data_IF_709781161502
#
_entry.id   IF_709781161502
#
_cell.length_a   1.000
_cell.length_b   1.000
_cell.length_c   1.000
_cell.angle_alpha   90.00
_cell.angle_beta   90.00
_cell.angle_gamma   90.00
#
_symmetry.space_group_name_H-M   'P 1'
#
loop_
_entity.id
_entity.type
_entity.pdbx_description
1 polymer ?
#
# COMPACT_ATOMS: atom_id res chain seq x y z
N UNK A 1 -28.61 -28.69 -14.34
CA UNK A 1 -29.42 -27.59 -13.13
C UNK A 1 -28.21 -27.41 -12.51
N UNK A 2 -27.35 -26.54 -12.66
CA UNK A 2 -26.52 -25.81 -11.55
C UNK A 2 -26.64 -25.47 -10.14
N UNK A 3 -27.11 -25.61 -9.29
CA UNK A 3 -27.32 -25.19 -7.93
C UNK A 3 -26.71 -23.97 -7.52
N UNK A 4 -27.26 -23.21 -8.10
CA UNK A 4 -26.62 -21.25 -7.50
C UNK A 4 -26.29 -21.40 -5.76
N UNK A 5 -24.73 -21.83 -5.76
CA UNK A 5 -24.38 -22.06 -4.59
C UNK A 5 -24.59 -20.84 -3.73
N UNK A 6 -25.46 -21.29 -2.05
CA UNK A 6 -26.02 -20.43 -1.21
C UNK A 6 -23.96 -19.90 -0.76
N UNK A 7 -24.56 -18.28 -0.78
CA UNK A 7 -23.64 -17.57 -0.03
C UNK A 7 -23.16 -17.92 1.31
N UNK A 8 -22.23 -18.08 2.30
CA UNK A 8 -21.80 -18.24 3.20
C UNK A 8 -22.56 -16.86 3.91
N UNK A 9 -23.25 -17.65 5.46
CA UNK A 9 -23.86 -16.42 5.82
C UNK A 9 -22.73 -15.79 7.17
N UNK A 10 -21.78 -16.70 7.24
CA UNK A 10 -20.67 -15.73 8.01
C UNK A 10 -19.59 -16.54 7.45
N UNK A 11 -18.38 -16.09 6.95
CA UNK A 11 -16.88 -16.78 6.78
C UNK A 11 -15.56 -15.85 7.63
N UNK A 12 -14.93 -16.44 8.17
CA UNK A 12 -13.43 -16.61 8.11
C UNK A 12 -12.28 -17.21 7.47
N UNK A 13 -11.66 -16.24 6.32
CA UNK A 13 -10.12 -16.70 6.07
C UNK A 13 -9.19 -16.89 7.37
N UNK A 14 -8.38 -18.11 7.82
CA UNK A 14 -7.30 -18.12 8.76
C UNK A 14 -5.72 -17.49 7.97
N UNK A 15 -6.33 -16.09 7.86
CA UNK A 15 -5.42 -15.68 6.78
C UNK A 15 -4.69 -13.60 7.13
N UNK A 16 -4.75 -13.55 8.71
CA UNK A 16 -4.57 -13.01 9.58
C UNK A 16 -3.63 -13.18 10.98
N UNK A 17 -3.92 -12.14 11.33
CA UNK A 17 -3.31 -12.23 13.48
C UNK A 17 -4.73 -11.98 14.30
N UNK A 18 -4.39 -13.26 15.15
CA UNK A 18 -5.24 -12.74 16.50
C UNK A 18 -5.24 -11.62 17.34
N UNK A 19 -6.30 -11.19 17.79
CA UNK A 19 -7.53 -11.67 17.97
C UNK A 19 -8.18 -12.03 17.24
N UNK A 20 -8.54 -10.71 16.17
CA UNK A 20 -9.39 -11.32 14.94
C UNK A 20 -9.65 -9.58 14.60
N UNK A 21 -9.10 -9.50 12.80
CA UNK A 21 -8.98 -8.39 11.70
C UNK A 21 -11.06 -8.11 11.77
N UNK A 22 -11.46 -7.11 12.31
CA UNK A 22 -13.26 -6.57 11.67
C UNK A 22 -13.49 -6.20 10.77
N UNK A 23 -12.22 -5.47 10.16
CA UNK A 23 -12.11 -4.45 9.06
C UNK A 23 -10.85 -4.33 8.64
N UNK A 24 -11.01 -3.74 7.38
CA UNK A 24 -9.84 -4.09 5.95
C UNK A 24 -9.98 -2.30 5.32
N UNK A 25 -8.80 -1.73 5.41
CA UNK A 25 -9.24 -0.82 4.44
C UNK A 25 -9.51 -0.73 3.26
N UNK A 26 -9.82 -0.20 2.40
CA UNK A 26 -9.81 -0.14 0.60
C UNK A 26 -8.88 0.59 0.37
N UNK A 27 -8.45 -0.10 -1.23
CA UNK A 27 -6.88 -0.62 -1.60
C UNK A 27 -8.06 0.22 -2.91
N UNK A 28 -6.89 1.89 -3.36
CA UNK A 28 -7.23 2.37 -4.48
C UNK A 28 -5.81 2.54 -5.30
N UNK A 29 -5.64 1.75 -6.82
CA UNK A 29 -4.11 1.99 -7.25
C UNK A 29 -4.58 2.45 -8.18
N UNK A 30 -3.21 3.16 -9.22
CA UNK A 30 -3.72 3.68 -10.62
C UNK A 30 -2.08 3.94 -11.10
N UNK A 31 -2.54 4.84 -11.90
CA UNK A 31 -1.02 5.71 -12.59
C UNK A 31 -1.56 7.24 -12.84
N UNK A 32 -0.57 7.77 -12.01
CA UNK A 32 -0.08 9.34 -13.09
C UNK A 32 0.69 9.20 -14.28
N UNK A 33 -0.29 9.41 -15.34
CA UNK A 33 0.63 9.54 -16.60
C UNK A 33 0.78 10.82 -16.93
N UNK A 34 2.15 11.23 -18.03
CA UNK A 34 2.45 12.46 -18.35
C UNK A 34 1.79 12.50 -19.70
N UNK A 35 1.78 13.73 -20.62
CA UNK A 35 1.95 13.80 -21.67
C UNK A 35 3.61 13.35 -22.57
N UNK A 36 3.24 12.78 -23.83
CA UNK A 36 4.31 12.11 -24.71
C UNK A 36 5.36 13.68 -24.72
N UNK A 37 6.80 13.51 -23.63
CA UNK A 37 7.87 14.33 -23.46
C UNK A 37 8.42 14.64 -24.95
N UNK A 38 8.17 15.82 -26.04
CA UNK A 38 8.73 15.67 -27.20
C UNK A 38 10.21 16.59 -26.99
N UNK A 39 11.44 15.87 -27.05
CA UNK A 39 12.46 16.55 -27.08
C UNK A 39 13.25 16.68 -25.51
N UNK A 40 12.10 15.88 -24.46
CA UNK A 40 12.57 16.09 -22.93
C UNK A 40 13.48 16.06 -22.63
N UNK A 41 14.28 16.72 -21.30
CA UNK A 41 15.76 16.64 -20.75
C UNK A 41 16.05 15.31 -20.38
N UNK A 42 14.54 14.64 -19.71
CA UNK A 42 14.35 12.88 -19.40
C UNK A 42 14.72 12.04 -20.37
N UNK A 43 15.31 11.33 -20.11
CA UNK A 43 16.07 10.45 -21.29
C UNK A 43 15.58 8.81 -21.35
N UNK A 44 15.53 8.34 -19.53
CA UNK A 44 15.09 7.31 -19.13
C UNK A 44 15.16 7.75 -17.33
N UNK A 45 13.36 7.18 -16.61
CA UNK A 45 13.03 7.43 -15.50
C UNK A 45 12.82 6.03 -14.99
N UNK A 46 13.30 5.62 -13.75
CA UNK A 46 12.55 3.80 -13.56
C UNK A 46 13.38 4.07 -11.91
N UNK A 47 12.23 3.51 -11.05
CA UNK A 47 12.41 3.45 -9.69
C UNK A 47 11.58 2.63 -9.36
N UNK A 48 11.68 1.43 -7.96
CA UNK A 48 10.94 0.88 -7.50
C UNK A 48 10.74 -0.61 -8.14
N UNK A 49 10.28 -1.86 -6.87
CA UNK A 49 10.00 -3.00 -7.71
C UNK A 49 8.54 -3.35 -7.24
N UNK A 50 7.72 -2.91 -7.01
CA UNK A 50 6.53 -3.63 -6.31
C UNK A 50 5.75 -1.97 -6.58
N UNK A 51 4.55 -2.13 -6.78
CA UNK A 51 3.17 -1.35 -6.70
C UNK A 51 2.95 -0.83 -5.52
N UNK A 52 3.05 -1.76 -4.44
CA UNK A 52 2.64 -1.38 -3.01
C UNK A 52 3.80 -1.73 -2.07
N UNK A 53 5.12 -1.13 -2.10
CA UNK A 53 6.20 -0.75 -1.33
C UNK A 53 6.82 0.57 -1.82
N UNK A 54 7.27 1.46 -0.88
CA UNK A 54 7.95 2.48 -1.15
C UNK A 54 9.59 2.38 -1.72
N UNK A 55 9.87 2.59 -2.74
CA UNK A 55 10.96 2.94 -3.52
C UNK A 55 12.39 2.68 -2.90
N UNK A 56 13.35 2.08 -2.59
CA UNK A 56 14.41 2.58 -1.65
C UNK A 56 15.67 2.45 -3.08
N UNK A 57 15.41 2.01 -4.36
CA UNK A 57 16.39 2.76 -5.75
C UNK A 57 15.69 3.13 -6.65
N UNK A 58 16.04 4.45 -7.09
CA UNK A 58 15.45 5.15 -8.65
C UNK A 58 16.68 5.35 -9.00
N UNK A 59 16.66 5.58 -10.20
CA UNK A 59 17.42 5.85 -11.33
C UNK A 59 17.23 6.93 -12.74
N UNK A 60 17.60 7.93 -12.99
CA UNK A 60 17.34 8.73 -14.43
C UNK A 60 18.52 8.77 -14.91
N UNK A 61 18.35 9.14 -16.37
CA UNK A 61 19.37 9.49 -17.43
C UNK A 61 18.48 10.57 -17.64
N UNK A 62 19.69 11.79 -17.91
CA UNK A 62 18.98 13.15 -18.47
C UNK A 62 20.09 13.62 -18.98
N UNK A 63 19.85 14.43 -20.21
CA UNK A 63 20.84 15.72 -20.77
C UNK A 63 20.77 16.61 -20.16
N UNK A 64 21.90 16.59 -19.41
CA UNK A 64 22.82 17.94 -18.79
C UNK A 64 24.18 17.43 -18.94
N UNK A 65 24.98 18.28 -18.52
CA UNK A 65 26.36 18.14 -18.17
C UNK A 65 26.24 17.85 -16.48
N UNK A 66 27.86 17.35 -16.54
CA UNK A 66 28.18 17.13 -14.56
C UNK A 66 28.27 18.09 -14.13
N UNK A 67 28.99 19.28 -14.89
CA UNK A 67 29.08 20.89 -13.77
C UNK A 67 27.39 21.14 -13.31
N UNK A 68 26.39 20.95 -14.26
CA UNK A 68 24.70 21.36 -13.91
C UNK A 68 24.45 20.79 -12.79
N UNK A 69 25.06 19.37 -12.40
CA UNK A 69 24.50 18.34 -11.50
C UNK A 69 25.41 18.50 -9.90
N UNK A 70 24.93 19.18 -9.58
CA UNK A 70 25.34 19.43 -8.01
C UNK A 70 25.43 18.41 -6.98
N UNK A 71 26.24 18.38 -5.88
CA UNK A 71 26.65 17.00 -4.86
C UNK A 71 25.25 17.28 -4.10
N UNK A 72 24.20 16.20 -3.56
CA UNK A 72 23.22 15.92 -3.00
C UNK A 72 23.26 14.60 -1.90
N UNK A 73 22.77 15.11 -0.69
CA UNK A 73 22.79 13.55 0.05
C UNK A 73 21.71 12.47 -0.33
N UNK A 74 22.02 11.25 -0.32
CA UNK A 74 21.73 9.76 -1.09
C UNK A 74 21.34 10.04 -2.58
N UNK A 75 22.20 11.30 -3.55
CA UNK A 75 22.31 11.19 -4.63
C UNK A 75 23.60 11.12 -5.22
N UNK A 76 23.76 10.12 -5.81
CA UNK A 76 24.84 9.77 -7.35
C UNK A 76 24.90 10.25 -8.74
N UNK A 77 25.72 10.96 -8.95
CA UNK A 77 25.74 11.82 -10.30
C UNK A 77 26.49 10.87 -11.15
N UNK A 78 26.71 10.43 -12.24
CA UNK A 78 27.82 9.80 -12.99
C UNK A 78 27.53 10.17 -14.71
N UNK A 79 28.72 10.67 -15.28
CA UNK A 79 28.52 10.40 -16.78
C UNK A 79 27.89 9.69 -17.65
N UNK A 80 27.56 9.54 -18.37
CA UNK A 80 27.07 9.25 -19.19
C UNK A 80 27.07 9.18 -20.52
N UNK A 81 26.93 8.13 -21.87
CA UNK A 81 26.65 8.74 -23.29
C UNK A 81 25.80 9.17 -23.93
N UNK A 82 25.81 10.75 -23.97
CA UNK A 82 24.66 11.45 -24.23
C UNK A 82 23.96 12.16 -23.12
N UNK A 83 24.78 12.21 -21.98
CA UNK A 83 24.13 12.77 -20.70
C UNK A 83 24.73 12.38 -19.40
N UNK A 84 23.63 12.74 -18.42
CA UNK A 84 23.87 12.49 -17.25
C UNK A 84 23.13 10.92 -16.35
N UNK A 85 23.77 10.28 -15.53
CA UNK A 85 22.90 9.57 -14.88
C UNK A 85 22.97 9.51 -13.40
N UNK A 86 21.52 9.69 -12.41
CA UNK A 86 21.25 10.22 -11.45
C UNK A 86 20.42 9.00 -10.71
N UNK A 87 21.49 8.26 -9.60
CA UNK A 87 20.75 7.61 -8.76
C UNK A 87 20.71 7.51 -7.32
N UNK A 88 19.79 7.76 -6.69
CA UNK A 88 19.10 8.05 -5.80
C UNK A 88 18.58 6.58 -4.84
N UNK A 89 19.53 6.66 -3.50
CA UNK A 89 19.38 6.01 -2.75
C UNK A 89 18.35 5.96 -1.54
N UNK A 90 17.23 5.64 -1.31
CA UNK A 90 15.95 5.93 0.03
C UNK A 90 16.35 4.33 0.75
N UNK A 91 15.33 4.62 1.53
CA UNK A 91 14.38 3.82 2.26
C UNK A 91 13.66 3.20 1.98
N UNK A 92 13.32 1.78 1.65
CA UNK A 92 11.90 0.64 1.43
C UNK A 92 11.34 0.67 2.64
N UNK A 93 9.63 0.80 2.29
CA UNK A 93 8.68 -0.04 3.15
C UNK A 93 7.78 -0.41 2.68
N UNK A 94 6.57 -1.28 3.31
CA UNK A 94 5.20 -1.55 2.86
C UNK A 94 4.20 -0.30 2.63
N UNK A 95 3.50 -0.34 1.88
CA UNK A 95 2.16 1.08 1.96
C UNK A 95 1.77 1.11 2.86
N UNK A 96 1.08 -0.05 3.45
CA UNK A 96 0.90 -0.05 4.63
C UNK A 96 1.47 0.37 6.00
N UNK A 97 2.64 0.45 5.91
CA UNK A 97 3.41 1.18 7.06
C UNK A 97 4.80 1.77 6.43
N UNK A 98 4.46 2.88 5.54
CA UNK A 98 5.28 3.67 5.06
C UNK A 98 6.04 4.81 6.03
N UNK A 99 5.83 4.86 7.18
CA UNK A 99 6.74 5.69 8.33
C UNK A 99 8.03 5.28 8.44
N UNK A 100 9.05 6.50 8.60
CA UNK A 100 10.41 6.30 8.16
C UNK A 100 11.14 5.67 6.94
N UNK A 101 10.38 5.58 6.33
CA UNK A 101 10.59 4.99 4.30
C UNK A 101 10.93 6.59 4.34
N UNK A 102 11.53 6.52 2.75
CA UNK A 102 12.71 7.64 2.36
C UNK A 102 12.27 7.04 0.90
N UNK A 103 11.90 7.62 -0.08
CA UNK A 103 11.44 7.17 -1.43
C UNK A 103 12.17 7.77 -2.28
N UNK A 104 13.06 6.86 -2.89
CA UNK A 104 14.33 7.12 -3.90
C UNK A 104 13.37 7.92 -4.78
N UNK A 105 12.22 7.51 -5.37
CA UNK A 105 11.57 8.40 -6.88
C UNK A 105 11.76 9.77 -6.71
N UNK A 106 10.43 9.91 -5.33
CA UNK A 106 10.54 11.55 -4.73
C UNK A 106 12.03 12.18 -4.89
N UNK A 107 13.31 11.76 -4.26
CA UNK A 107 14.38 12.12 -4.22
C UNK A 107 14.90 12.82 -5.22
N UNK A 108 14.73 11.98 -6.55
CA UNK A 108 15.22 12.15 -7.70
C UNK A 108 14.34 13.16 -8.42
N UNK A 109 13.02 13.12 -8.20
CA UNK A 109 12.09 14.57 -8.63
C UNK A 109 12.34 15.62 -8.16
N UNK A 110 12.65 15.60 -7.05
CA UNK A 110 12.56 16.89 -6.08
C UNK A 110 14.44 17.46 -6.22
N UNK A 111 15.36 16.46 -6.73
CA UNK A 111 16.87 16.88 -7.47
C UNK A 111 16.42 17.76 -8.35
N UNK A 112 15.68 16.90 -9.43
CA UNK A 112 15.91 17.42 -10.91
C UNK A 112 14.48 18.95 -10.87
N UNK A 113 13.77 18.90 -10.00
CA UNK A 113 12.84 20.41 -10.00
C UNK A 113 13.81 21.18 -9.40
N UNK A 114 14.59 20.86 -8.20
CA UNK A 114 15.66 21.64 -7.47
C UNK A 114 16.53 22.66 -8.30
N UNK A 115 17.23 21.71 -9.37
CA UNK A 115 18.30 22.24 -10.19
C UNK A 115 18.22 22.53 -11.65
N UNK A 116 16.90 22.55 -11.77
CA UNK A 116 16.26 23.52 -12.73
C UNK A 116 16.57 22.45 -14.27
N UNK A 117 16.69 21.05 -14.02
CA UNK A 117 17.44 20.24 -15.01
C UNK A 117 16.64 19.42 -16.13
N UNK A 118 15.23 20.28 -16.12
CA UNK A 118 14.07 19.63 -16.57
C UNK A 118 13.10 20.65 -17.50
N UNK A 119 12.77 20.13 -18.48
CA UNK A 119 11.83 20.75 -19.50
C UNK A 119 10.55 21.77 -18.59
N UNK A 120 9.68 22.85 -19.14
CA UNK A 120 8.28 22.94 -18.29
C UNK A 120 7.44 21.90 -17.94
N UNK A 121 7.43 21.29 -19.43
CA UNK A 121 6.64 19.84 -19.30
C UNK A 121 7.03 18.73 -18.24
N UNK A 122 7.90 18.67 -18.20
CA UNK A 122 8.78 17.42 -17.30
C UNK A 122 8.65 17.61 -15.94
N UNK A 123 8.87 19.41 -15.50
CA UNK A 123 8.74 20.28 -14.52
C UNK A 123 7.21 19.58 -13.77
N UNK A 124 6.00 20.17 -14.52
CA UNK A 124 5.10 20.11 -14.14
C UNK A 124 4.29 18.80 -13.78
N UNK A 125 4.89 17.82 -14.32
CA UNK A 125 4.72 16.12 -14.21
C UNK A 125 5.53 15.83 -13.26
N UNK A 126 6.86 16.35 -13.03
CA UNK A 126 7.99 15.79 -11.40
C UNK A 126 6.96 16.61 -10.11
N UNK A 127 6.12 17.45 -10.34
CA UNK A 127 5.64 18.17 -9.24
C UNK A 127 4.76 17.18 -8.49
N UNK A 128 3.79 16.36 -9.26
CA UNK A 128 2.95 15.63 -9.15
C UNK A 128 3.70 14.68 -7.87
N UNK A 129 4.53 14.08 -8.96
CA UNK A 129 5.51 13.01 -8.76
C UNK A 129 5.98 13.09 -6.78
N UNK A 130 6.66 14.46 -6.96
CA UNK A 130 7.52 15.13 -5.84
C UNK A 130 5.74 15.22 -4.50
N UNK A 131 4.87 15.53 -4.68
CA UNK A 131 3.74 15.83 -3.93
C UNK A 131 3.47 14.25 -3.39
N UNK A 132 3.10 13.51 -4.52
CA UNK A 132 2.84 11.70 -4.30
C UNK A 132 3.93 11.14 -3.20
N UNK A 133 5.56 11.68 -2.85
CA UNK A 133 6.26 11.29 -2.52
C UNK A 133 6.61 11.92 -0.46
N UNK A 134 6.26 13.18 -0.70
CA UNK A 134 6.63 13.98 0.07
C UNK A 134 5.90 13.87 1.61
N UNK A 135 4.61 13.06 1.61
CA UNK A 135 3.98 12.56 2.79
C UNK A 135 2.82 11.56 2.28
N UNK A 136 2.74 10.30 3.33
CA UNK A 136 2.16 8.94 3.20
C UNK A 136 1.25 9.25 3.45
N UNK A 137 0.26 10.27 3.97
CA UNK A 137 -1.34 10.55 4.22
C UNK A 137 -1.57 11.47 3.46
N UNK A 138 -0.96 12.09 2.20
CA UNK A 138 -1.40 11.92 1.05
C UNK A 138 -2.14 14.25 1.14
N UNK A 139 -1.74 14.82 2.32
CA UNK A 139 -1.95 15.92 2.53
C UNK A 139 -1.76 17.27 1.28
N UNK A 140 -0.46 17.11 0.77
CA UNK A 140 -0.51 17.71 -0.91
C UNK A 140 -1.05 17.04 -2.09
N UNK A 141 -1.66 15.86 -1.51
CA UNK A 141 -2.25 15.42 -2.66
C UNK A 141 -4.01 15.80 -2.06
N UNK A 142 -4.58 16.57 -1.19
CA UNK A 142 -5.41 16.37 -0.71
C UNK A 142 -6.62 15.96 -0.64
N UNK A 143 -6.36 14.60 -0.26
CA UNK A 143 -6.58 13.33 -0.36
C UNK A 143 -6.42 12.87 0.95
N UNK A 144 -6.02 13.66 2.42
CA UNK A 144 -6.06 12.87 3.54
C UNK A 144 -7.47 12.90 4.55
N UNK A 145 -7.78 11.74 4.72
CA UNK A 145 -9.12 11.36 5.62
C UNK A 145 -8.67 10.27 6.69
N UNK A 146 -9.35 10.13 7.59
CA UNK A 146 -9.48 9.77 9.24
C UNK A 146 -11.17 8.99 9.67
N UNK A 147 -11.39 8.42 9.83
CA UNK A 147 -12.17 7.87 10.16
C UNK A 147 -12.63 7.29 11.96
N UNK A 148 -11.55 7.47 12.35
CA UNK A 148 -11.53 6.84 13.89
C UNK A 148 -11.32 5.54 14.42
N UNK A 149 -11.80 4.87 12.90
CA UNK A 149 -11.74 3.17 12.97
C UNK A 149 -10.34 2.89 12.64
N UNK A 150 -9.69 3.32 11.75
CA UNK A 150 -9.16 2.83 10.78
C UNK A 150 -7.46 3.55 11.17
N UNK A 151 -6.19 3.56 10.72
CA UNK A 151 -5.27 4.22 10.93
C UNK A 151 -5.88 5.14 9.66
N UNK A 152 -5.14 6.62 9.58
CA UNK A 152 -5.65 7.43 8.67
C UNK A 152 -5.12 6.91 7.42
N UNK A 153 -5.90 7.51 6.37
CA UNK A 153 -5.44 6.92 4.66
C UNK A 153 -3.85 7.00 4.43
N UNK A 154 -3.50 6.41 3.89
CA UNK A 154 -1.96 6.36 3.71
C UNK A 154 -1.97 6.31 1.61
N UNK A 155 -1.01 6.52 1.16
CA UNK A 155 -0.71 6.84 -0.35
C UNK A 155 0.83 6.63 -0.38
N UNK A 156 1.68 5.87 -1.41
CA UNK A 156 2.73 6.21 -1.96
C UNK A 156 2.49 5.94 -3.56
N UNK A 157 3.95 6.62 -3.71
CA UNK A 157 4.53 6.20 -5.27
C UNK A 157 5.54 5.30 -5.02
N UNK A 158 5.28 3.84 -5.75
CA UNK A 158 6.03 2.56 -5.86
C UNK A 158 6.81 2.23 -6.84
N UNK A 159 6.16 2.58 -7.78
CA UNK A 159 7.20 2.91 -9.24
C UNK A 159 7.10 3.73 -10.26
N UNK A 160 8.31 4.45 -10.61
CA UNK A 160 7.81 4.68 -11.63
C UNK A 160 8.96 4.24 -13.22
N UNK A 161 7.95 4.26 -14.11
CA UNK A 161 8.58 3.72 -15.36
C UNK A 161 8.47 4.82 -16.49
N UNK A 162 9.51 5.19 -17.69
CA UNK A 162 9.24 5.66 -18.84
C UNK A 162 9.32 4.93 -19.78
N UNK A 163 8.31 5.35 -20.79
CA UNK A 163 8.19 4.44 -22.15
C UNK A 163 7.64 5.24 -23.24
N UNK A 164 8.51 5.42 -24.33
CA UNK A 164 8.03 5.69 -25.70
C UNK A 164 7.74 7.80 -25.20
N UNK A 165 8.71 8.21 -24.14
CA UNK A 165 8.50 9.73 -23.77
C UNK A 165 7.98 9.95 -22.63
N UNK A 166 6.77 8.83 -21.93
CA UNK A 166 5.74 8.87 -21.17
C UNK A 166 6.45 8.41 -19.99
N UNK A 167 6.19 9.23 -18.69
CA UNK A 167 5.92 8.71 -17.84
C UNK A 167 4.90 8.24 -16.83
N UNK A 168 4.85 7.32 -16.12
CA UNK A 168 3.90 6.27 -15.98
C UNK A 168 4.61 6.24 -14.42
N UNK A 169 3.80 6.98 -13.09
CA UNK A 169 3.93 7.25 -11.76
C UNK A 169 2.64 6.67 -11.01
N UNK A 170 2.97 5.08 -10.44
CA UNK A 170 2.40 4.34 -9.68
C UNK A 170 1.73 5.30 -8.27
N UNK A 171 0.29 4.87 -8.12
CA UNK A 171 0.59 5.08 -6.53
C UNK A 171 -0.39 3.98 -5.97
N UNK A 172 -0.28 3.54 -4.88
CA UNK A 172 -0.73 2.72 -3.71
C UNK A 172 -1.79 3.46 -2.62
N UNK A 173 -3.01 3.53 -2.34
CA UNK A 173 -3.57 4.23 -1.48
C UNK A 173 -4.15 3.13 -0.68
N UNK A 174 -4.45 3.29 0.53
CA UNK A 174 -5.60 2.43 1.45
C UNK A 174 -6.30 3.53 2.21
N UNK A 175 -7.05 3.56 1.77
CA UNK A 175 -8.14 4.63 2.66
C UNK A 175 -9.21 3.71 3.54
N UNK A 176 -9.77 4.53 4.60
CA UNK A 176 -10.66 4.16 5.50
C UNK A 176 -12.56 4.18 4.79
N UNK A 177 -13.38 4.13 5.72
CA UNK A 177 -14.90 3.89 5.51
C UNK A 177 -15.09 5.46 5.44
N UNK A 178 -14.43 6.74 5.54
CA UNK A 178 -15.21 7.62 5.40
C UNK A 178 -15.00 8.06 3.88
N UNK A 179 -14.50 7.86 2.93
CA UNK A 179 -14.51 8.23 1.69
C UNK A 179 -14.37 7.19 0.90
N UNK A 180 -14.67 7.64 -0.58
CA UNK A 180 -14.67 6.26 -1.73
C UNK A 180 -13.80 6.59 -2.50
N UNK A 181 -13.40 5.59 -3.19
CA UNK A 181 -12.54 5.21 -4.26
C UNK A 181 -12.71 6.74 -5.63
N UNK A 182 -14.02 6.45 -5.76
CA UNK A 182 -14.20 7.33 -6.89
C UNK A 182 -14.32 9.11 -6.60
N UNK A 183 -14.27 8.72 -4.74
CA UNK A 183 -13.98 10.77 -4.68
C UNK A 183 -12.64 10.81 -4.84
N UNK A 184 -12.21 9.99 -4.37
CA UNK A 184 -10.32 9.89 -4.71
C UNK A 184 -10.10 10.16 -5.64
N UNK A 185 -10.27 9.37 -6.41
CA UNK A 185 -9.91 9.01 -7.91
C UNK A 185 -10.07 10.63 -8.51
N UNK A 186 -11.21 11.08 -8.57
CA UNK A 186 -11.88 12.65 -8.58
C UNK A 186 -10.66 13.60 -7.90
N UNK A 187 -10.94 13.91 -7.26
CA UNK A 187 -9.61 14.29 -6.53
C UNK A 187 -8.63 14.22 -6.96
N UNK A 188 -7.87 12.98 -7.55
CA UNK A 188 -6.47 12.94 -8.02
C UNK A 188 -6.72 13.01 -9.42
N UNK A 189 -7.79 12.78 -10.19
CA UNK A 189 -8.19 13.97 -11.64
C UNK A 189 -7.56 14.94 -11.72
N UNK A 190 -8.71 15.54 -10.70
CA UNK A 190 -8.52 17.14 -10.96
C UNK A 190 -7.46 17.41 -10.38
N UNK A 191 -6.44 16.86 -9.30
CA UNK A 191 -4.78 17.39 -9.72
C UNK A 191 -3.91 17.21 -10.39
N UNK A 192 -3.92 15.83 -10.93
CA UNK A 192 -3.12 15.48 -12.50
C UNK A 192 -3.64 16.32 -13.49
N UNK A 193 -4.30 16.74 -13.71
CA UNK A 193 -4.91 17.77 -14.72
C UNK A 193 -4.31 18.89 -14.71
N UNK A 194 -3.59 19.43 -13.57
CA UNK A 194 -3.28 20.99 -13.07
C UNK A 194 -1.62 20.84 -13.24
N UNK A 195 -1.11 19.31 -13.22
CA UNK A 195 0.31 18.85 -13.52
C UNK A 195 0.24 18.00 -14.69
N UNK A 196 -0.63 18.70 -15.88
CA UNK A 196 0.00 18.18 -16.91
C UNK A 196 -0.52 16.31 -16.89
N UNK A 197 -1.04 15.48 -16.03
CA UNK A 197 -1.24 14.12 -15.60
C UNK A 197 -1.93 13.48 -15.62
N UNK A 198 -2.37 12.61 -16.21
CA UNK A 198 -3.71 11.80 -16.28
C UNK A 198 -3.96 10.57 -15.56
N UNK A 199 -4.94 10.50 -14.96
CA UNK A 199 -4.70 9.35 -14.17
C UNK A 199 -5.58 7.98 -14.99
N UNK A 200 -4.81 6.61 -15.18
CA UNK A 200 -5.02 5.91 -15.77
C UNK A 200 -4.49 4.69 -14.65
N UNK A 201 -5.04 3.39 -15.32
CA UNK A 201 -5.30 2.01 -14.96
C UNK A 201 -5.69 1.73 -13.31
N UNK A 202 -6.76 2.45 -13.27
CA UNK A 202 -7.47 2.89 -11.43
C UNK A 202 -7.83 0.99 -11.28
N UNK A 203 -7.74 0.58 -10.02
CA UNK A 203 -8.30 -0.23 -9.23
C UNK A 203 -9.06 0.00 -7.82
N UNK A 204 -9.77 -0.37 -7.73
CA UNK A 204 -10.45 -0.15 -6.76
C UNK A 204 -11.17 -1.52 -5.91
N UNK A 205 -10.43 -1.16 -4.61
CA UNK A 205 -11.45 -2.07 -3.63
C UNK A 205 -11.69 -1.66 -2.25
N UNK A 206 -13.14 -1.43 -2.19
CA UNK A 206 -13.91 -1.49 -1.60
C UNK A 206 -13.74 -1.69 0.09
N UNK A 207 -13.28 -0.47 1.11
CA UNK A 207 -13.07 -1.11 2.20
C UNK A 207 -14.40 -1.78 3.24
N UNK A 208 -14.11 -2.53 4.28
CA UNK A 208 -15.42 -3.08 4.91
C UNK A 208 -14.70 -2.84 6.32
N UNK A 209 -16.12 -2.60 7.24
CA UNK A 209 -15.67 -2.62 9.14
C UNK A 209 -17.08 -3.63 9.20
N UNK A 210 -17.18 -4.45 10.06
CA UNK A 210 -18.04 -5.18 11.22
C UNK A 210 -17.79 -4.83 12.32
N UNK A 211 -18.94 -3.90 13.04
CA UNK A 211 -19.01 -3.75 14.17
C UNK A 211 -18.34 -4.91 14.91
N UNK A 212 -17.71 -4.37 16.68
CA UNK A 212 -17.08 -5.27 17.17
C UNK A 212 -18.07 -6.03 18.35
N UNK A 213 -19.62 -4.82 18.04
CA UNK A 213 -20.86 -5.70 19.15
C UNK A 213 -21.61 -7.02 18.38
N UNK A 214 -21.24 -7.14 17.30
CA UNK A 214 -22.01 -8.35 16.53
C UNK A 214 -21.57 -9.57 16.88
N UNK A 215 -22.78 -10.23 16.96
CA UNK A 215 -22.94 -11.46 18.25
C UNK A 215 -21.83 -12.38 17.47
N UNK A 216 -21.71 -12.25 16.51
CA UNK A 216 -20.71 -13.86 15.37
C UNK A 216 -19.36 -12.91 15.70
N UNK A 217 -19.09 -11.69 15.66
CA UNK A 217 -17.69 -11.09 16.28
C UNK A 217 -17.66 -11.97 17.66
N UNK A 218 -18.08 -11.13 18.59
CA UNK A 218 -17.87 -11.48 19.67
C UNK A 218 -17.36 -13.22 20.15
N UNK A 219 -18.39 -14.14 19.31
CA UNK A 219 -18.23 -15.62 19.15
C UNK A 219 -16.64 -15.79 19.06
N UNK A 220 -16.39 -15.53 17.84
CA UNK A 220 -14.77 -15.42 17.66
C UNK A 220 -13.66 -15.01 18.34
N UNK A 221 -14.34 -13.72 18.94
CA UNK A 221 -13.13 -12.84 19.47
C UNK A 221 -12.89 -13.90 20.79
N UNK A 222 -13.98 -14.42 21.57
CA UNK A 222 -14.47 -15.27 23.23
C UNK A 222 -13.53 -16.08 23.16
N UNK A 223 -13.87 -16.73 21.72
CA UNK A 223 -12.97 -18.17 21.73
C UNK A 223 -11.55 -17.99 21.25
N UNK A 224 -11.27 -16.71 20.57
CA UNK A 224 -9.77 -17.11 20.87
C UNK A 224 -9.26 -16.34 21.99
N UNK A 225 -9.51 -15.28 22.99
CA UNK A 225 -9.76 -15.01 24.02
C UNK A 225 -9.30 -16.44 25.19
N UNK A 226 -10.25 -16.93 25.17
CA UNK A 226 -10.68 -18.06 25.81
C UNK A 226 -8.87 -19.02 25.38
N UNK A 227 -9.20 -19.64 24.59
CA UNK A 227 -8.23 -20.73 24.33
C UNK A 227 -6.79 -19.60 24.52
N UNK A 228 -6.12 -18.39 24.08
CA UNK A 228 -4.96 -17.81 24.06
C UNK A 228 -4.87 -17.32 26.03
N UNK A 229 -5.99 -17.58 26.82
CA UNK A 229 -6.04 -16.60 27.84
C UNK A 229 -5.50 -15.51 27.92
N UNK A 230 -6.22 -14.44 26.97
CA UNK A 230 -5.85 -13.11 26.95
C UNK A 230 -6.93 -12.27 26.98
N UNK A 231 -7.21 -10.91 27.03
CA UNK A 231 -8.26 -10.00 27.06
C UNK A 231 -8.07 -9.43 25.99
N UNK A 232 -7.52 -9.81 24.20
CA UNK A 232 -7.77 -9.01 22.73
C UNK A 232 -8.80 -8.63 22.87
N UNK A 233 -8.96 -7.57 22.08
CA UNK A 233 -9.49 -6.70 21.27
C UNK A 233 -9.53 -6.63 19.61
N UNK A 234 -10.90 -6.67 18.75
CA UNK A 234 -10.54 -6.93 17.28
C UNK A 234 -9.72 -5.79 17.04
N UNK A 235 -9.53 -5.73 15.98
CA UNK A 235 -8.37 -4.99 15.42
C UNK A 235 -8.57 -4.81 13.94
N UNK A 236 -8.64 -3.40 13.47
CA UNK A 236 -8.71 -2.81 11.71
C UNK A 236 -6.97 -2.31 10.49
N UNK A 237 -7.04 -2.94 9.78
CA UNK A 237 -5.63 -3.68 9.14
C UNK A 237 -5.81 -2.59 7.48
N UNK A 238 -4.63 -2.32 7.34
CA UNK A 238 -4.57 -1.48 5.90
C UNK A 238 -4.05 -2.10 4.91
N UNK A 239 -4.03 -4.04 5.42
CA UNK A 239 -3.52 -4.91 4.38
C UNK A 239 -5.01 -5.39 3.74
N UNK A 240 -5.47 -6.55 3.00
CA UNK A 240 -6.19 -6.86 2.33
C UNK A 240 -6.06 -8.95 2.66
N UNK A 241 -7.63 -9.48 2.46
CA UNK A 241 -7.72 -10.70 2.85
C UNK A 241 -8.88 -11.48 1.98
N UNK A 242 -9.02 -12.20 1.72
CA UNK A 242 -10.46 -13.28 0.75
C UNK A 242 -11.57 -12.33 1.80
N UNK A 243 -11.71 -12.14 2.86
CA UNK A 243 -12.54 -11.26 3.76
C UNK A 243 -13.62 -10.43 2.83
N UNK A 244 -12.77 -9.53 2.23
CA UNK A 244 -13.25 -8.47 1.26
C UNK A 244 -13.74 -9.22 0.58
N UNK A 245 -14.15 -10.76 -0.23
CA UNK A 245 -14.81 -10.47 -1.05
C UNK A 245 -16.54 -11.21 -0.73
N UNK A 246 -16.45 -11.34 0.40
CA UNK A 246 -17.91 -11.56 1.45
C UNK A 246 -18.49 -10.36 2.00
N UNK A 247 -19.62 -10.71 1.79
CA UNK A 247 -20.22 -9.58 2.79
C UNK A 247 -20.48 -9.94 4.49
N UNK A 248 -20.55 -10.85 4.69
CA UNK A 248 -20.26 -10.95 6.53
C UNK A 248 -19.04 -11.67 6.51
N UNK A 249 -18.12 -11.26 6.45
CA UNK A 249 -16.67 -11.97 7.04
C UNK A 249 -15.87 -11.13 7.59
N UNK A 250 -14.74 -11.87 8.29
CA UNK A 250 -13.48 -11.47 9.43
C UNK A 250 -12.21 -11.90 8.49
N UNK A 251 -11.03 -11.59 8.96
CA UNK A 251 -10.24 -12.62 9.18
C UNK A 251 -9.60 -12.61 10.66
N UNK A 252 -9.40 -14.06 10.74
CA UNK A 252 -8.91 -14.57 12.38
C UNK A 252 -8.23 -15.59 12.39
N UNK A 253 -6.70 -14.68 12.77
CA UNK A 253 -5.48 -16.03 13.00
C UNK A 253 -4.63 -16.11 11.57
N UNK A 254 -3.60 -16.89 11.67
CA UNK A 254 -3.07 -17.50 12.58
C UNK A 254 -2.07 -16.67 13.25
N UNK A 255 -1.64 -15.49 12.78
CA UNK A 255 -0.70 -14.81 13.72
C UNK A 255 -0.29 -14.34 15.15
N UNK A 256 0.65 -14.23 15.51
CA UNK A 256 0.85 -13.56 16.70
C UNK A 256 2.02 -13.31 16.73
N UNK A 257 1.71 -11.78 16.31
CA UNK A 257 3.00 -10.84 15.48
C UNK A 257 4.23 -10.70 17.31
N UNK A 258 3.47 -11.12 18.43
CA UNK A 258 4.44 -10.43 19.71
C UNK A 258 5.50 -11.99 19.82
N UNK A 259 4.83 -13.10 19.29
CA UNK A 259 5.75 -14.34 19.53
C UNK A 259 7.04 -14.55 18.75
N UNK A 260 8.19 -14.53 19.35
CA UNK A 260 9.54 -14.25 18.11
C UNK A 260 9.49 -15.65 17.62
N UNK A 261 9.90 -15.29 16.37
CA UNK A 261 10.24 -16.70 15.47
C UNK A 261 11.46 -17.27 15.71
N UNK A 262 11.81 -18.28 15.26
CA UNK A 262 13.29 -19.23 15.27
C UNK A 262 14.11 -18.02 14.11
N UNK A 263 15.34 -18.13 14.36
CA UNK A 263 16.35 -17.83 13.31
C UNK A 263 16.48 -17.85 11.63
N UNK A 264 15.75 -19.23 11.44
CA UNK A 264 15.66 -20.18 10.30
C UNK A 264 14.03 -19.84 9.77
N UNK A 265 13.39 -19.20 10.32
CA UNK A 265 11.84 -18.52 10.04
C UNK A 265 12.26 -17.52 9.31
N UNK A 266 12.12 -17.18 7.86
CA UNK A 266 11.49 -15.95 7.44
C UNK A 266 10.62 -15.47 7.83
N UNK A 267 10.40 -13.71 7.64
CA UNK A 267 9.24 -13.03 7.55
C UNK A 267 7.96 -13.35 6.89
N UNK A 268 6.80 -12.85 7.46
CA UNK A 268 5.87 -12.85 6.10
C UNK A 268 5.53 -12.92 4.68
N UNK A 269 5.79 -13.21 3.91
CA UNK A 269 5.72 -12.88 2.59
C UNK A 269 7.84 -12.78 2.19
N UNK A 270 8.23 -13.70 2.81
CA UNK A 270 9.91 -14.00 2.23
C UNK A 270 9.82 -15.49 2.36
N UNK A 271 11.45 -15.50 1.84
CA UNK A 271 11.80 -17.30 2.04
C UNK A 271 11.70 -17.44 3.17
N UNK A 272 11.39 -18.80 3.07
CA UNK A 272 11.16 -19.94 4.57
C UNK A 272 10.54 -19.55 5.66
N UNK A 273 8.98 -18.68 4.95
CA UNK A 273 8.52 -18.28 5.84
C UNK A 273 7.72 -19.61 6.48
N UNK A 274 7.28 -19.63 7.68
CA UNK A 274 6.72 -20.82 8.42
C UNK A 274 6.09 -20.25 9.75
N UNK A 275 5.40 -21.01 9.74
CA UNK A 275 4.24 -21.18 11.86
C UNK A 275 5.07 -22.28 12.45
N UNK A 276 5.23 -22.20 14.12
CA UNK A 276 5.35 -23.43 14.76
C UNK A 276 3.87 -24.46 14.52
N UNK A 277 4.35 -25.40 15.10
CA UNK A 277 2.91 -26.45 15.18
C UNK A 277 2.36 -26.96 15.95
N UNK A 278 2.92 -25.90 17.34
CA UNK A 278 1.82 -25.52 18.46
C UNK A 278 0.76 -24.36 18.11
N UNK A 279 1.62 -23.52 17.59
CA UNK A 279 0.25 -22.28 17.23
C UNK A 279 -0.48 -22.89 16.10
N UNK A 280 -0.51 -23.95 15.44
CA UNK A 280 -0.99 -24.49 14.42
C UNK A 280 -2.41 -25.32 15.31
N UNK A 281 -1.81 -26.34 16.02
CA UNK A 281 -2.71 -26.72 16.99
C UNK A 281 -3.14 -26.04 17.65
N UNK A 282 -2.83 -24.74 18.41
CA UNK A 282 -3.64 -23.57 18.96
C UNK A 282 -4.95 -22.83 18.85
N UNK A 283 -4.44 -22.87 17.07
CA UNK A 283 -5.29 -22.27 16.20
C UNK A 283 -6.32 -23.36 15.78
N UNK A 284 -6.19 -24.18 15.70
CA UNK A 284 -7.59 -25.55 15.22
C UNK A 284 -7.99 -26.05 16.53
N UNK A 285 -8.38 -25.35 17.57
CA UNK A 285 -8.66 -25.34 19.03
C UNK A 285 -9.89 -23.93 18.81
N UNK A 286 -8.82 -22.80 18.33
CA UNK A 286 -9.60 -21.51 18.62
C UNK A 286 -10.80 -21.99 17.39
N UNK A 287 -10.50 -22.48 16.28
CA UNK A 287 -11.91 -22.74 15.10
C UNK A 287 -12.45 -23.53 15.57
N UNK A 288 -12.15 -24.49 16.10
CA UNK A 288 -13.27 -25.50 16.58
C UNK A 288 -14.37 -25.02 17.60
N UNK A 289 -13.85 -24.25 18.64
CA UNK A 289 -14.78 -23.34 19.33
C UNK A 289 -15.24 -22.29 19.32
N UNK A 290 -14.69 -21.57 18.14
CA UNK A 290 -15.52 -20.51 17.33
C UNK A 290 -16.89 -20.97 16.64
N UNK A 291 -16.44 -21.98 15.65
CA UNK A 291 -17.41 -22.74 14.57
C UNK A 291 -19.06 -23.00 15.59
N UNK A 292 -17.97 -23.55 16.75
CA UNK A 292 -18.92 -24.51 17.85
C UNK A 292 -20.01 -23.32 18.92
N UNK A 293 -19.73 -21.89 18.74
CA UNK A 293 -20.38 -21.05 19.38
C UNK A 293 -20.94 -20.29 17.98
N UNK A 294 -20.56 -20.22 16.98
CA UNK A 294 -20.80 -19.69 15.68
C UNK A 294 -22.18 -20.17 14.94
N UNK A 295 -22.20 -21.45 15.35
CA UNK A 295 -23.92 -22.68 15.18
C UNK A 295 -24.50 -22.62 16.29
N UNK A 296 -24.24 -21.47 17.35
CA UNK A 296 -25.32 -21.37 18.51
C UNK A 296 -26.38 -19.82 18.30
N UNK A 297 -25.79 -19.37 16.87
CA UNK A 297 -26.29 -17.72 16.16
C UNK A 297 -27.21 -17.94 15.50
N UNK A 298 -28.39 -17.28 15.73
CA UNK A 298 -29.02 -17.22 14.93
C UNK A 298 -28.68 -16.05 13.66
N UNK A 299 -28.68 -16.18 12.53
CA UNK A 299 -28.28 -15.05 11.44
C UNK A 299 -29.49 -14.61 10.55
#
# INVERSE_FOLDING_TARGET
MMRKAAWPVFLFPPDSEFPLCNGEKGCLCGNFTSVRFKDGAILDFKGGMAHNAVADQACAVIRASLEQCPKADRITVTGVDGGVRIEAAGIGGHASHAEGTINAIGLIADYLLDNSLVTEEEEKFLKIVSLLCEDYQGHGLGIQCDDGIFPPLSIIGGMIRMEDGVLKQNFDSRYPTNTTGSDLVGKLSGLGARYGATVTDVEDSVPFYIGADKPEIKACLDAGNEIRGVDGKPFTMGGGTYARHFKNAISFGTEIPAEPLPDFVGKIHTFDEGIGIDRLKMSLKIYILALYRLMQIEF
#
